data_IF_170498869649
#
_entry.id   IF_170498869649
#
_cell.length_a   1.000
_cell.length_b   1.000
_cell.length_c   1.000
_cell.angle_alpha   90.00
_cell.angle_beta   90.00
_cell.angle_gamma   90.00
#
_symmetry.space_group_name_H-M   'P 1'
#
loop_
_entity.id
_entity.type
_entity.pdbx_description
1 polymer ?
#
# COMPACT_ATOMS: atom_id res chain seq x y z
N UNK A 1 -14.99 -15.93 -17.41
CA UNK A 1 -13.61 -16.49 -16.30
C UNK A 1 -13.79 -17.12 -15.06
N UNK A 2 -13.33 -17.83 -15.29
CA UNK A 2 -13.58 -19.35 -13.79
C UNK A 2 -13.89 -18.48 -12.28
N UNK A 3 -14.58 -18.67 -11.49
CA UNK A 3 -14.98 -18.11 -10.32
C UNK A 3 -13.81 -18.49 -9.21
N UNK A 4 -12.92 -19.39 -9.46
CA UNK A 4 -11.71 -19.71 -8.61
C UNK A 4 -10.84 -18.89 -8.77
N UNK A 5 -10.56 -17.56 -9.81
CA UNK A 5 -9.63 -16.99 -9.83
C UNK A 5 -9.70 -15.65 -9.03
N UNK A 6 -11.04 -14.88 -8.62
CA UNK A 6 -10.76 -14.21 -7.83
C UNK A 6 -11.14 -14.38 -6.31
N UNK A 7 -11.44 -15.97 -5.96
CA UNK A 7 -11.22 -15.74 -4.45
C UNK A 7 -9.43 -16.27 -4.05
N UNK A 8 -8.83 -16.41 -5.06
CA UNK A 8 -7.55 -17.00 -5.15
C UNK A 8 -6.14 -15.11 -4.90
N UNK A 9 -7.18 -13.68 -5.66
CA UNK A 9 -6.72 -12.33 -5.84
C UNK A 9 -7.34 -12.37 -4.55
N UNK A 10 -8.60 -12.91 -4.09
CA UNK A 10 -8.87 -11.93 -3.02
C UNK A 10 -8.27 -12.17 -1.50
N UNK A 11 -8.05 -13.27 -1.68
CA UNK A 11 -6.75 -14.13 -0.38
C UNK A 11 -5.63 -13.54 -0.69
N UNK A 12 -4.71 -13.37 -1.86
CA UNK A 12 -3.93 -12.99 -2.22
C UNK A 12 -3.37 -11.23 -2.10
N UNK A 13 -4.81 -10.20 -1.93
CA UNK A 13 -4.71 -9.13 -1.43
C UNK A 13 -5.05 -9.02 -0.03
N UNK A 14 -5.67 -9.90 0.90
CA UNK A 14 -5.78 -9.84 2.17
C UNK A 14 -4.24 -10.06 2.42
N UNK A 15 -3.52 -11.33 2.50
CA UNK A 15 -2.17 -11.75 2.65
C UNK A 15 -1.20 -10.63 2.31
N UNK A 16 -1.72 -9.82 1.28
CA UNK A 16 -0.90 -8.48 1.26
C UNK A 16 -0.46 -7.52 2.11
N UNK A 17 -2.16 -6.86 2.68
CA UNK A 17 -2.54 -6.16 3.45
C UNK A 17 -1.87 -6.62 5.05
N UNK A 18 -2.37 -7.59 5.51
CA UNK A 18 -1.20 -8.39 6.19
C UNK A 18 -0.18 -8.30 6.41
N UNK A 19 0.54 -8.44 5.62
CA UNK A 19 2.20 -8.54 5.59
C UNK A 19 2.94 -7.36 5.77
N UNK A 20 2.09 -6.44 4.71
CA UNK A 20 2.56 -4.83 4.65
C UNK A 20 2.24 -4.55 5.79
N UNK A 21 1.73 -4.46 7.28
CA UNK A 21 1.05 -3.86 8.23
C UNK A 21 2.10 -4.37 9.03
N UNK A 22 2.56 -5.36 8.85
CA UNK A 22 3.39 -5.57 10.16
C UNK A 22 4.72 -5.83 9.65
N UNK A 23 5.11 -5.52 8.35
CA UNK A 23 6.33 -4.94 7.78
C UNK A 23 6.72 -3.90 7.93
N UNK A 24 5.72 -2.71 8.31
CA UNK A 24 5.69 -1.54 8.06
C UNK A 24 6.03 -1.35 9.32
N UNK A 25 5.15 -1.54 10.26
CA UNK A 25 5.60 -1.73 12.10
C UNK A 25 7.06 -2.17 12.56
N UNK A 26 6.91 -3.42 11.84
CA UNK A 26 8.47 -3.62 12.63
C UNK A 26 9.69 -2.90 12.19
N UNK A 27 9.65 -2.38 10.61
CA UNK A 27 10.71 -1.74 9.77
C UNK A 27 10.59 -0.20 10.22
N UNK A 28 9.81 0.34 10.47
CA UNK A 28 9.99 1.62 11.46
C UNK A 28 10.26 1.75 12.57
N UNK A 29 9.47 0.81 13.37
CA UNK A 29 10.33 0.49 15.03
C UNK A 29 11.88 0.13 15.09
N UNK A 30 12.36 -0.31 14.09
CA UNK A 30 13.77 -1.07 14.04
C UNK A 30 14.14 0.35 13.81
N UNK A 31 14.13 0.92 12.47
CA UNK A 31 14.59 2.02 11.58
C UNK A 31 14.47 3.12 12.57
N UNK A 32 13.76 3.66 13.57
CA UNK A 32 13.96 4.58 14.64
C UNK A 32 14.74 4.20 15.84
N UNK A 33 14.76 3.11 16.29
CA UNK A 33 15.44 2.36 17.28
C UNK A 33 17.43 2.75 16.56
N UNK A 34 17.38 2.09 15.24
CA UNK A 34 18.81 2.37 15.17
C UNK A 34 19.77 3.41 13.85
N UNK A 35 18.30 4.71 14.27
CA UNK A 35 18.48 5.70 13.56
C UNK A 35 18.73 5.73 12.00
N UNK A 36 17.99 4.46 11.50
CA UNK A 36 17.92 4.20 10.05
C UNK A 36 17.03 5.03 9.06
N UNK A 37 17.13 6.02 8.43
CA UNK A 37 16.07 6.87 7.49
C UNK A 37 15.87 5.81 6.25
N UNK A 38 16.53 4.78 6.08
CA UNK A 38 16.13 4.03 5.20
C UNK A 38 15.55 3.24 5.60
N UNK A 39 15.44 2.16 6.48
CA UNK A 39 14.60 1.08 6.87
C UNK A 39 12.99 1.98 7.18
N UNK A 40 13.39 3.16 8.20
CA UNK A 40 12.24 4.16 8.35
C UNK A 40 11.30 4.23 7.18
N UNK A 41 11.83 4.51 5.83
CA UNK A 41 11.16 4.50 4.38
C UNK A 41 10.85 3.53 3.96
N UNK A 42 11.43 2.47 4.03
CA UNK A 42 10.99 1.35 3.53
C UNK A 42 10.05 1.02 4.73
N UNK A 43 9.91 1.11 5.89
CA UNK A 43 8.33 1.17 6.71
C UNK A 43 7.40 1.49 6.48
N UNK A 44 7.70 2.80 5.76
CA UNK A 44 6.90 4.13 5.91
C UNK A 44 5.84 3.65 3.97
N UNK A 45 6.81 3.18 3.30
CA UNK A 45 6.36 2.48 2.09
C UNK A 45 5.34 1.44 2.10
N UNK A 46 5.45 0.48 3.26
CA UNK A 46 4.85 -0.74 3.36
C UNK A 46 3.01 -0.22 3.56
N UNK A 47 2.96 0.89 4.28
CA UNK A 47 1.55 1.37 4.30
C UNK A 47 1.08 1.72 3.26
N UNK A 48 1.84 2.42 2.33
CA UNK A 48 1.58 3.17 0.50
C UNK A 48 0.83 1.61 0.30
N UNK A 49 1.92 0.82 0.20
CA UNK A 49 1.10 -0.56 -0.26
C UNK A 49 0.07 -1.16 0.32
N UNK A 50 -0.14 -0.92 1.51
CA UNK A 50 -1.85 -1.21 2.39
C UNK A 50 -2.95 -0.65 1.96
N UNK A 51 -2.64 0.96 1.55
CA UNK A 51 -3.64 1.35 1.21
C UNK A 51 -4.17 0.79 -0.19
N UNK A 52 -2.88 0.70 -1.32
CA UNK A 52 -3.23 -0.09 -2.67
C UNK A 52 -3.85 -1.35 -2.31
N UNK A 53 -3.34 -2.03 -1.93
CA UNK A 53 -4.07 -3.60 -1.45
C UNK A 53 -5.62 -3.45 -0.68
N UNK A 54 -5.58 -2.34 -0.44
CA UNK A 54 -7.05 -2.35 0.23
C UNK A 54 -8.11 -1.61 -0.49
N UNK A 55 -7.28 -0.82 -1.59
CA UNK A 55 -8.17 -0.67 -2.91
C UNK A 55 -8.47 -1.69 -3.93
N UNK A 56 -7.22 -2.69 -4.08
CA UNK A 56 -7.40 -3.82 -5.08
C UNK A 56 -8.37 -4.61 -4.27
N UNK A 57 -8.74 -5.19 -3.53
CA UNK A 57 -9.44 -5.77 -2.41
C UNK A 57 -10.92 -5.67 -2.55
N UNK A 58 -11.29 -4.39 -2.74
CA UNK A 58 -11.85 -3.53 -2.74
C UNK A 58 -12.80 -3.61 -3.78
N UNK A 59 -11.95 -3.16 -5.16
CA UNK A 59 -12.23 -3.53 -6.42
C UNK A 59 -12.48 -5.01 -6.60
N UNK A 60 -11.44 -6.10 -6.74
CA UNK A 60 -12.49 -7.51 -6.52
C UNK A 60 -13.89 -7.74 -6.44
N UNK A 61 -13.93 -7.67 -4.49
CA UNK A 61 -15.42 -7.65 -4.17
C UNK A 61 -16.68 -6.63 -5.19
N UNK A 62 -16.34 -5.46 -5.73
CA UNK A 62 -17.45 -4.78 -6.43
C UNK A 62 -17.31 -5.71 -7.42
N UNK A 63 -16.14 -5.98 -8.45
CA UNK A 63 -16.38 -6.78 -9.84
C UNK A 63 -17.06 -8.11 -9.78
N UNK A 64 -17.07 -9.07 -8.12
CA UNK A 64 -17.53 -10.36 -7.88
C UNK A 64 -18.76 -9.70 -7.65
N UNK A 65 -19.38 -8.74 -7.19
CA UNK A 65 -21.09 -8.66 -6.89
C UNK A 65 -21.81 -8.14 -7.88
N UNK A 66 -21.28 -7.07 -8.82
CA UNK A 66 -21.61 -6.44 -9.14
C UNK A 66 -21.52 -6.27 -11.16
N UNK A 67 -20.75 -7.14 -11.49
CA UNK A 67 -20.61 -7.05 -13.16
C UNK A 67 -20.07 -5.90 -13.68
N UNK A 68 -19.59 -5.14 -12.86
CA UNK A 68 -18.73 -3.96 -12.96
C UNK A 68 -18.84 -3.24 -13.86
N UNK A 69 -19.95 -1.68 -13.90
CA UNK A 69 -19.59 -0.89 -15.18
C UNK A 69 -18.97 0.92 -14.66
N UNK A 70 -18.46 0.85 -13.43
CA UNK A 70 -17.35 1.98 -13.32
C UNK A 70 -16.78 1.49 -12.26
N UNK A 71 -15.88 2.57 -11.80
CA UNK A 71 -14.47 2.88 -10.58
C UNK A 71 -15.41 3.09 -9.80
N UNK A 72 -15.75 3.28 -8.66
CA UNK A 72 -16.49 3.75 -7.64
C UNK A 72 -15.61 4.48 -6.93
N UNK A 73 -16.20 5.42 -6.13
CA UNK A 73 -15.41 6.59 -5.91
C UNK A 73 -14.02 6.10 -4.76
N UNK A 74 -14.41 5.26 -4.09
CA UNK A 74 -13.14 4.39 -3.15
C UNK A 74 -12.06 3.87 -4.00
N UNK A 75 -12.42 3.28 -5.23
CA UNK A 75 -11.00 3.29 -5.68
C UNK A 75 -10.53 4.18 -6.17
N UNK A 76 -11.10 5.46 -7.16
CA UNK A 76 -10.57 6.27 -7.07
C UNK A 76 -9.74 7.52 -6.07
N UNK A 77 -10.51 7.55 -4.84
CA UNK A 77 -9.25 8.03 -3.78
C UNK A 77 -8.25 7.28 -3.03
N UNK A 78 -8.75 5.80 -3.40
CA UNK A 78 -7.25 4.81 -2.68
C UNK A 78 -6.58 5.13 -3.77
N UNK A 79 -6.75 5.03 -5.19
CA UNK A 79 -5.53 5.81 -6.45
C UNK A 79 -4.68 7.25 -5.96
N UNK A 80 -5.56 8.02 -5.80
CA UNK A 80 -5.16 9.20 -5.40
C UNK A 80 -3.98 9.37 -4.38
N UNK A 81 -4.63 8.72 -3.08
CA UNK A 81 -3.90 8.63 -1.97
C UNK A 81 -2.62 7.71 -2.09
N UNK A 82 -2.69 6.97 -2.69
CA UNK A 82 -1.55 5.95 -3.19
C UNK A 82 -0.59 6.95 -3.90
N UNK A 83 -0.89 7.42 -4.88
CA UNK A 83 -0.08 8.49 -5.73
C UNK A 83 0.88 9.58 -4.30
N UNK A 84 -0.21 10.17 -3.89
CA UNK A 84 0.40 11.63 -3.20
C UNK A 84 0.96 10.99 -2.01
N UNK A 85 1.00 10.10 -1.44
CA UNK A 85 1.56 9.45 -0.34
C UNK A 85 3.11 9.33 -0.88
N UNK A 86 3.41 8.07 -2.10
CA UNK A 86 4.38 8.06 -2.70
C UNK A 86 5.20 9.17 -3.09
N UNK A 87 4.86 10.32 -3.59
CA UNK A 87 5.42 11.68 -3.89
C UNK A 87 5.87 11.78 -2.75
N UNK A 88 4.80 12.09 -1.86
CA UNK A 88 5.31 13.03 -0.34
C UNK A 88 6.41 11.79 0.52
N UNK A 89 6.94 10.39 0.10
CA UNK A 89 7.38 10.11 0.75
C UNK A 89 8.94 10.17 -0.06
N UNK A 90 8.86 10.12 -1.30
CA UNK A 90 9.81 10.38 -2.63
C UNK A 90 10.55 11.61 -1.96
N UNK A 91 9.76 12.60 -1.75
CA UNK A 91 10.21 14.40 -1.71
C UNK A 91 11.12 14.11 -0.51
N UNK A 92 10.48 13.26 0.74
CA UNK A 92 10.56 13.45 1.98
C UNK A 92 12.30 12.63 1.96
N UNK A 93 12.34 11.60 1.33
CA UNK A 93 13.69 10.84 1.30
C UNK A 93 14.65 11.73 0.57
N UNK A 94 14.18 12.15 -0.53
CA UNK A 94 15.49 13.40 -1.26
C UNK A 94 15.78 14.17 -0.37
N UNK A 95 14.67 15.10 0.22
CA UNK A 95 15.29 16.08 1.02
C UNK A 95 15.96 15.63 1.96
N UNK A 96 15.82 14.68 2.80
CA UNK A 96 16.66 14.13 3.61
C UNK A 96 18.04 13.45 3.55
N UNK A 97 18.15 12.85 1.89
CA UNK A 97 19.53 12.27 1.63
C UNK A 97 20.28 13.87 1.31
N UNK A 98 19.86 15.24 0.71
CA UNK A 98 20.62 16.18 0.94
C UNK A 98 21.18 16.63 2.02
N UNK A 99 20.29 16.85 3.36
CA UNK A 99 20.55 17.42 4.80
C UNK A 99 21.70 16.38 5.00
N UNK A 100 21.26 15.24 4.75
CA UNK A 100 22.87 13.94 5.57
C UNK A 100 23.76 13.96 4.46
N UNK A 101 24.18 14.88 3.60
CA UNK A 101 25.24 14.80 2.57
C UNK A 101 26.09 16.21 3.63
#
# INVERSE_FOLDING_TARGET
MRSSGYKRASYLALFTIFYNVLEGLVSMWIGAADETLALFGFGADSFIEVISAVGVWHMLQRIRANGGESRDEFEQRALKITGVSFYLLTAGLVATAFLNL
#
